data_IF_416178902692
#
_entry.id   IF_416178902692
#
_cell.length_a   1.000
_cell.length_b   1.000
_cell.length_c   1.000
_cell.angle_alpha   90.00
_cell.angle_beta   90.00
_cell.angle_gamma   90.00
#
_symmetry.space_group_name_H-M   'P 1'
#
loop_
_entity.id
_entity.type
_entity.pdbx_description
1 polymer ?
#
# COMPACT_ATOMS: atom_id res chain seq x y z
N UNK A 1 -66.75 -17.39 -25.28
CA UNK A 1 -65.16 -17.36 -25.83
C UNK A 1 -64.14 -17.04 -25.47
N UNK A 2 -63.02 -17.53 -24.73
CA UNK A 2 -62.19 -16.44 -23.99
C UNK A 2 -60.87 -16.84 -24.82
N UNK A 3 -60.10 -16.07 -25.12
CA UNK A 3 -58.65 -16.37 -26.02
C UNK A 3 -57.71 -15.77 -24.73
N UNK A 4 -57.25 -17.36 -24.36
CA UNK A 4 -55.77 -16.93 -24.20
C UNK A 4 -54.55 -16.72 -24.47
N UNK A 5 -53.34 -15.75 -24.32
CA UNK A 5 -52.70 -15.39 -25.11
C UNK A 5 -51.58 -15.73 -23.76
N UNK A 6 -51.01 -16.60 -25.00
CA UNK A 6 -49.79 -17.60 -24.31
C UNK A 6 -48.61 -16.73 -24.83
N UNK A 7 -47.56 -15.89 -24.24
CA UNK A 7 -46.81 -15.26 -23.70
C UNK A 7 -45.64 -16.04 -23.96
N UNK A 8 -44.61 -16.74 -25.04
CA UNK A 8 -43.99 -16.96 -24.98
C UNK A 8 -42.46 -16.53 -24.56
N UNK A 9 -42.01 -16.29 -22.83
CA UNK A 9 -40.80 -16.01 -22.84
C UNK A 9 -39.59 -16.40 -23.51
N UNK A 10 -38.75 -15.29 -24.52
CA UNK A 10 -37.51 -15.84 -24.97
C UNK A 10 -36.26 -15.99 -23.84
N UNK A 11 -36.27 -16.98 -23.68
CA UNK A 11 -34.86 -17.20 -22.22
C UNK A 11 -34.04 -17.03 -23.88
N UNK A 12 -33.40 -15.70 -23.41
CA UNK A 12 -31.30 -15.55 -24.63
C UNK A 12 -30.97 -16.17 -22.91
N UNK A 13 -29.85 -17.51 -23.51
CA UNK A 13 -28.85 -18.25 -23.08
C UNK A 13 -27.57 -16.34 -23.35
N UNK A 14 -27.23 -16.27 -21.73
CA UNK A 14 -26.40 -14.84 -21.45
C UNK A 14 -24.74 -15.72 -22.19
N UNK A 15 -24.50 -15.60 -23.14
CA UNK A 15 -23.06 -15.77 -23.27
C UNK A 15 -22.54 -15.63 -22.36
N UNK A 16 -21.74 -16.41 -20.99
CA UNK A 16 -20.75 -16.39 -20.26
C UNK A 16 -19.79 -16.53 -20.65
N UNK A 17 -18.86 -15.64 -21.25
CA UNK A 17 -17.47 -15.78 -21.87
C UNK A 17 -16.27 -16.56 -20.93
N UNK A 18 -16.25 -17.46 -21.34
CA UNK A 18 -15.62 -18.51 -19.99
C UNK A 18 -14.17 -18.09 -20.82
N UNK A 19 -13.24 -17.53 -19.64
CA UNK A 19 -11.95 -17.06 -20.02
C UNK A 19 -11.48 -18.60 -20.52
N UNK A 20 -10.44 -18.69 -21.45
CA UNK A 20 -10.04 -19.75 -22.05
C UNK A 20 -9.24 -20.69 -20.96
N UNK A 21 -9.11 -21.79 -20.44
CA UNK A 21 -8.83 -22.32 -19.71
C UNK A 21 -6.89 -22.32 -19.66
N UNK A 22 -6.41 -21.95 -18.81
CA UNK A 22 -4.54 -21.76 -18.41
C UNK A 22 -4.02 -23.24 -19.52
N UNK A 23 -3.21 -23.08 -20.24
CA UNK A 23 -3.10 -24.01 -20.84
C UNK A 23 -1.90 -25.07 -20.09
N UNK A 24 -1.65 -25.99 -19.94
CA UNK A 24 -1.58 -27.21 -19.48
C UNK A 24 0.01 -27.10 -18.79
N UNK A 25 0.67 -26.44 -20.20
CA UNK A 25 2.29 -26.31 -20.36
C UNK A 25 2.74 -25.02 -19.26
N UNK A 26 1.61 -23.83 -19.82
CA UNK A 26 2.09 -22.41 -18.68
C UNK A 26 1.60 -22.99 -17.17
N UNK A 27 0.97 -23.65 -16.83
CA UNK A 27 -0.03 -24.18 -15.46
C UNK A 27 1.62 -25.23 -14.97
N UNK A 28 2.07 -26.16 -15.32
CA UNK A 28 2.92 -26.89 -14.81
C UNK A 28 4.30 -26.27 -14.66
N UNK A 29 4.84 -24.71 -15.82
CA UNK A 29 5.42 -23.95 -15.68
C UNK A 29 5.70 -23.25 -14.96
N UNK A 30 4.44 -22.65 -14.56
CA UNK A 30 3.95 -21.81 -13.15
C UNK A 30 4.08 -22.68 -11.87
N UNK A 31 3.81 -23.88 -11.61
CA UNK A 31 4.35 -24.87 -10.29
C UNK A 31 6.02 -24.88 -10.00
N UNK A 32 5.68 -25.16 -11.20
CA UNK A 32 7.58 -26.23 -10.51
C UNK A 32 8.69 -24.52 -10.79
N UNK A 33 8.05 -23.25 -11.29
CA UNK A 33 8.87 -21.72 -10.75
C UNK A 33 8.78 -21.55 -9.83
N UNK A 34 7.28 -21.51 -8.83
CA UNK A 34 6.54 -20.91 -7.35
C UNK A 34 5.94 -20.04 -7.97
N UNK A 35 5.53 -19.58 -9.33
CA UNK A 35 4.60 -18.71 -9.77
C UNK A 35 3.25 -19.14 -9.60
N UNK A 36 2.68 -18.15 -8.79
CA UNK A 36 1.13 -17.74 -8.79
C UNK A 36 0.36 -17.01 -10.13
N UNK A 37 -0.11 -17.82 -10.66
CA UNK A 37 -0.84 -17.45 -12.18
C UNK A 37 -2.05 -16.36 -11.68
N UNK A 38 -2.05 -15.17 -12.34
CA UNK A 38 -2.88 -14.55 -11.45
C UNK A 38 -4.20 -14.10 -13.24
N UNK A 39 -3.82 -14.17 -14.50
CA UNK A 39 -4.79 -13.65 -15.15
C UNK A 39 -3.99 -13.65 -17.14
N UNK A 40 -4.92 -13.93 -17.74
CA UNK A 40 -4.37 -13.61 -19.02
C UNK A 40 -4.24 -11.96 -19.61
N UNK A 41 -3.33 -12.05 -20.59
CA UNK A 41 -3.05 -10.96 -20.71
C UNK A 41 -2.76 -10.71 -22.20
N UNK A 42 -3.46 -9.24 -22.57
CA UNK A 42 -3.28 -8.86 -24.12
C UNK A 42 -1.89 -8.75 -24.78
N UNK A 43 -1.57 -9.48 -25.67
CA UNK A 43 0.25 -9.98 -26.08
C UNK A 43 -0.12 -9.21 -27.37
N UNK A 44 0.68 -8.20 -28.12
CA UNK A 44 0.65 -8.23 -29.67
C UNK A 44 1.14 -9.78 -30.04
N UNK A 45 1.32 -9.31 -31.56
CA UNK A 45 2.20 -10.07 -32.43
C UNK A 45 1.37 -11.81 -32.37
N UNK A 46 0.14 -12.13 -31.90
CA UNK A 46 -1.07 -13.41 -31.77
C UNK A 46 0.34 -14.50 -30.68
N UNK A 47 0.68 -13.85 -29.78
CA UNK A 47 1.30 -14.99 -28.68
C UNK A 47 0.65 -14.59 -27.74
N UNK A 48 0.21 -15.76 -27.09
CA UNK A 48 -0.95 -15.55 -25.76
C UNK A 48 0.16 -15.39 -24.79
N UNK A 49 -0.39 -14.63 -23.50
CA UNK A 49 0.40 -13.96 -22.62
C UNK A 49 -0.05 -14.13 -21.08
N UNK A 50 0.73 -14.51 -20.48
CA UNK A 50 -0.63 -14.29 -18.86
C UNK A 50 0.57 -13.39 -17.83
N UNK A 51 -0.21 -12.87 -16.69
CA UNK A 51 0.74 -12.40 -15.40
C UNK A 51 0.93 -13.47 -14.42
N UNK A 52 1.75 -13.51 -13.69
CA UNK A 52 1.69 -14.19 -12.77
C UNK A 52 2.59 -13.34 -11.47
N UNK A 53 2.43 -14.17 -10.35
CA UNK A 53 3.37 -13.40 -9.42
C UNK A 53 4.26 -14.35 -8.51
N UNK A 54 5.73 -14.31 -8.22
CA UNK A 54 6.64 -14.86 -7.70
C UNK A 54 7.12 -14.18 -6.64
N UNK A 55 6.82 -14.43 -5.15
CA UNK A 55 6.78 -14.04 -3.77
C UNK A 55 6.26 -12.18 -4.18
N UNK A 56 7.05 -11.09 -4.22
CA UNK A 56 6.46 -9.82 -4.51
C UNK A 56 6.58 -9.42 -5.88
N UNK A 57 7.02 -9.84 -6.88
CA UNK A 57 7.03 -9.65 -8.16
C UNK A 57 6.46 -10.52 -9.36
N UNK A 58 6.20 -9.18 -10.26
CA UNK A 58 5.44 -9.30 -11.33
C UNK A 58 6.17 -10.82 -12.17
N UNK A 59 5.87 -11.38 -13.00
CA UNK A 59 6.36 -12.36 -13.78
C UNK A 59 5.34 -12.70 -15.21
N UNK A 60 6.13 -12.48 -16.24
CA UNK A 60 4.98 -12.25 -17.35
C UNK A 60 5.30 -13.83 -17.89
N UNK A 61 4.48 -14.68 -18.65
CA UNK A 61 4.54 -15.74 -19.28
C UNK A 61 3.76 -15.80 -20.58
N UNK A 62 4.88 -16.24 -21.78
CA UNK A 62 4.42 -16.36 -23.23
C UNK A 62 4.26 -17.44 -23.58
N UNK A 63 3.67 -18.09 -24.26
CA UNK A 63 2.78 -19.54 -25.21
C UNK A 63 3.48 -18.67 -26.43
N UNK A 64 4.66 -20.05 -26.98
CA UNK A 64 5.49 -19.70 -28.53
C UNK A 64 3.57 -20.36 -29.29
N UNK A 65 3.80 -20.16 -30.60
CA UNK A 65 2.36 -20.24 -31.27
C UNK A 65 2.57 -21.80 -31.41
N UNK A 66 3.52 -22.38 -31.23
CA UNK A 66 3.34 -23.80 -31.91
C UNK A 66 2.51 -24.36 -30.43
N UNK A 67 2.54 -23.97 -29.75
CA UNK A 67 1.97 -24.54 -28.28
C UNK A 67 2.77 -25.33 -27.42
N UNK A 68 3.98 -25.22 -27.45
CA UNK A 68 5.35 -25.85 -27.24
C UNK A 68 6.17 -26.05 -25.79
N UNK A 69 6.45 -24.25 -26.00
CA UNK A 69 7.61 -23.76 -25.30
C UNK A 69 6.87 -22.46 -24.67
N UNK A 70 7.06 -22.10 -23.20
CA UNK A 70 7.24 -21.24 -22.16
C UNK A 70 7.79 -20.38 -22.32
N UNK A 71 7.97 -18.84 -22.55
CA UNK A 71 8.97 -17.93 -22.27
C UNK A 71 8.49 -16.78 -21.04
N UNK A 72 9.54 -17.26 -20.19
CA UNK A 72 9.90 -16.26 -18.94
C UNK A 72 10.15 -14.24 -19.54
N UNK A 73 10.21 -13.74 -19.43
CA UNK A 73 10.18 -12.48 -19.21
C UNK A 73 9.40 -11.04 -19.78
N UNK A 74 9.89 -9.42 -20.01
CA UNK A 74 9.55 -8.78 -20.42
C UNK A 74 8.95 -8.22 -21.77
N UNK A 75 7.87 -8.15 -22.04
CA UNK A 75 7.10 -7.73 -23.48
C UNK A 75 7.98 -5.86 -23.99
N UNK A 76 8.16 -5.47 -24.44
CA UNK A 76 8.75 -4.59 -25.02
C UNK A 76 8.38 -4.02 -26.98
N UNK A 77 8.00 -2.64 -26.66
CA UNK A 77 7.57 -2.56 -28.23
C UNK A 77 8.57 -1.54 -28.93
N UNK A 78 8.53 -1.37 -30.08
CA UNK A 78 9.15 -1.16 -31.43
C UNK A 78 10.65 0.12 -30.42
N UNK A 79 10.03 1.12 -29.61
CA UNK A 79 10.68 1.62 -28.96
C UNK A 79 11.52 1.73 -27.89
N UNK A 80 11.43 0.45 -27.27
CA UNK A 80 12.00 0.01 -25.79
C UNK A 80 11.41 0.28 -24.85
N UNK A 81 9.63 0.49 -24.93
CA UNK A 81 9.06 0.43 -23.56
C UNK A 81 8.60 -0.63 -23.08
N UNK A 82 8.59 -0.84 -22.21
CA UNK A 82 8.44 -2.27 -21.48
C UNK A 82 6.82 -2.07 -20.71
N UNK A 83 6.05 -3.00 -22.03
CA UNK A 83 4.51 -3.06 -21.82
C UNK A 83 4.14 -4.15 -20.24
N UNK A 84 5.02 -4.94 -20.24
CA UNK A 84 4.61 -5.77 -19.12
C UNK A 84 4.42 -4.81 -17.58
N UNK A 85 5.30 -3.91 -17.72
CA UNK A 85 4.70 -2.84 -16.22
C UNK A 85 3.89 -2.47 -16.33
N UNK A 86 2.87 -1.97 -16.89
CA UNK A 86 1.53 -1.39 -16.88
C UNK A 86 0.51 -3.05 -16.32
N UNK A 87 1.05 -4.24 -16.71
CA UNK A 87 0.52 -5.60 -16.27
C UNK A 87 0.33 -5.47 -14.75
N UNK A 88 2.27 -5.26 -14.92
CA UNK A 88 2.65 -5.75 -12.76
C UNK A 88 1.62 -4.53 -12.13
N UNK A 89 1.98 -3.70 -12.92
CA UNK A 89 1.19 -2.47 -11.91
C UNK A 89 -0.46 -2.40 -12.14
N UNK A 90 -1.26 -2.82 -13.00
CA UNK A 90 -2.77 -3.11 -12.79
C UNK A 90 -2.95 -4.32 -11.82
N UNK A 91 -2.34 -5.54 -12.04
CA UNK A 91 -2.79 -6.59 -11.81
C UNK A 91 -2.34 -6.78 -9.78
N UNK A 92 -0.54 -6.62 -9.81
CA UNK A 92 -0.24 -6.64 -8.25
C UNK A 92 -0.01 -5.65 -7.59
N UNK A 93 0.55 -4.53 -8.16
CA UNK A 93 1.09 -3.44 -7.38
C UNK A 93 0.19 -2.51 -6.90
N UNK A 94 -0.65 -1.92 -7.88
CA UNK A 94 -1.71 -1.24 -7.15
C UNK A 94 -2.71 -2.08 -6.40
N UNK A 95 -3.26 -3.23 -6.32
CA UNK A 95 -3.91 -4.21 -5.12
C UNK A 95 -3.11 -4.50 -4.30
N UNK A 96 -1.74 -4.71 -4.09
CA UNK A 96 -1.10 -5.04 -3.24
C UNK A 96 -0.76 -3.81 -2.37
N UNK A 97 -0.62 -2.18 -3.02
CA UNK A 97 -0.42 -1.30 -2.55
C UNK A 97 -1.84 -0.81 -1.70
N UNK A 98 -3.34 -0.85 -2.37
CA UNK A 98 -4.51 -0.75 -1.35
C UNK A 98 -4.48 -1.66 -0.37
N UNK A 99 -3.59 -2.69 -0.44
CA UNK A 99 -4.25 -3.76 0.89
C UNK A 99 -3.03 -3.53 2.06
N UNK A 100 -1.85 -2.95 1.78
CA UNK A 100 -0.87 -2.10 2.42
C UNK A 100 -1.68 -0.75 2.97
N UNK A 101 -1.69 0.34 2.18
CA UNK A 101 -2.73 1.37 2.39
C UNK A 101 -3.71 0.92 4.02
N UNK A 102 -5.18 -0.28 3.76
CA UNK A 102 -5.46 -0.33 4.34
C UNK A 102 -5.60 -1.12 5.80
N UNK A 103 -3.52 -1.50 5.49
CA UNK A 103 -2.97 -2.28 7.15
C UNK A 103 -2.28 -0.85 7.83
N UNK A 104 -2.05 0.30 6.80
CA UNK A 104 -1.45 1.42 7.90
C UNK A 104 -1.88 2.72 8.64
N UNK A 105 -3.38 2.60 7.40
CA UNK A 105 -4.62 3.12 8.08
C UNK A 105 -5.28 2.64 9.47
N UNK A 106 -4.93 0.91 9.41
CA UNK A 106 -5.58 0.41 10.98
C UNK A 106 -4.27 -0.10 11.70
N UNK A 107 -3.18 0.86 11.82
CA UNK A 107 -2.51 0.45 12.41
C UNK A 107 -2.65 1.10 13.58
N UNK A 108 -3.40 1.77 14.17
CA UNK A 108 -3.81 2.58 15.17
C UNK A 108 -3.02 4.20 15.77
N UNK A 109 -2.48 4.75 13.81
CA UNK A 109 -1.98 6.12 13.81
C UNK A 109 -2.43 6.96 14.77
N UNK A 110 -1.79 8.19 15.11
CA UNK A 110 -2.40 9.50 15.83
C UNK A 110 -2.48 10.28 14.37
N UNK A 111 -3.49 10.62 14.96
CA UNK A 111 -4.77 11.52 14.17
C UNK A 111 -4.61 12.96 13.92
N UNK A 112 -4.41 13.83 13.07
CA UNK A 112 -4.38 15.30 13.39
C UNK A 112 -5.12 15.23 11.88
N UNK A 113 -5.98 16.21 11.95
CA UNK A 113 -6.86 17.11 11.55
C UNK A 113 -8.64 16.59 11.05
N UNK A 114 -9.42 16.81 10.08
CA UNK A 114 -10.85 16.43 9.99
C UNK A 114 -10.79 15.30 9.36
N UNK A 115 -11.57 13.78 9.99
CA UNK A 115 -11.72 13.29 9.48
C UNK A 115 -12.38 12.91 7.93
N UNK A 116 -12.94 14.08 7.71
CA UNK A 116 -13.60 14.31 5.91
C UNK A 116 -12.52 14.84 5.43
N UNK A 117 -11.19 14.93 5.45
CA UNK A 117 -10.33 15.95 5.11
C UNK A 117 -10.03 15.13 3.55
N UNK A 118 -9.85 15.28 2.35
CA UNK A 118 -9.88 14.93 1.18
C UNK A 118 -8.48 14.05 1.09
N UNK A 119 -7.67 14.55 0.91
CA UNK A 119 -6.49 13.70 1.38
C UNK A 119 -6.02 13.05 2.91
N UNK A 120 -5.25 12.08 3.17
CA UNK A 120 -4.99 11.29 4.11
C UNK A 120 -2.98 10.86 3.63
N UNK A 121 -2.63 11.07 5.12
CA UNK A 121 -0.92 11.09 4.97
C UNK A 121 -0.72 10.20 5.92
N UNK A 122 0.17 9.49 5.89
CA UNK A 122 0.65 8.55 6.86
C UNK A 122 1.76 8.77 6.69
N UNK A 123 2.64 8.84 8.21
CA UNK A 123 4.31 9.10 8.43
C UNK A 123 4.62 8.26 9.53
N UNK A 124 5.55 7.77 9.10
CA UNK A 124 6.89 6.92 10.10
C UNK A 124 7.25 8.21 10.88
N UNK A 125 7.50 8.67 12.14
CA UNK A 125 8.12 9.54 12.73
C UNK A 125 8.47 8.95 14.18
N UNK A 126 10.10 9.16 14.79
CA UNK A 126 10.39 8.77 15.72
C UNK A 126 10.31 10.34 16.56
N UNK A 127 10.05 10.29 17.79
CA UNK A 127 10.40 11.44 18.65
C UNK A 127 11.49 12.32 18.67
N UNK A 128 12.58 11.90 18.26
CA UNK A 128 14.14 12.57 18.26
C UNK A 128 14.68 13.24 16.72
N UNK A 129 13.67 12.40 15.87
CA UNK A 129 13.76 13.25 14.08
C UNK A 129 13.60 14.27 14.05
N UNK A 130 14.30 15.45 13.40
CA UNK A 130 14.37 16.70 13.11
C UNK A 130 13.75 16.90 12.04
N UNK A 131 13.73 15.98 10.86
CA UNK A 131 13.19 16.00 9.60
C UNK A 131 11.62 15.85 9.68
N UNK A 132 11.31 14.53 10.51
CA UNK A 132 9.65 14.41 10.62
C UNK A 132 9.17 15.63 11.63
N UNK A 133 9.46 16.41 12.32
CA UNK A 133 9.32 17.85 12.76
C UNK A 133 9.11 19.02 12.05
N UNK A 134 10.47 18.79 11.20
CA UNK A 134 10.49 19.71 10.20
C UNK A 134 8.59 19.61 9.17
N UNK A 135 8.79 18.42 8.79
CA UNK A 135 7.76 17.58 7.70
C UNK A 135 6.36 18.21 8.39
N UNK A 136 6.35 17.91 9.73
CA UNK A 136 5.35 17.94 11.05
C UNK A 136 4.59 19.75 10.63
N UNK A 137 5.77 20.34 10.90
CA UNK A 137 5.31 21.34 10.72
C UNK A 137 5.01 22.38 9.42
N UNK A 138 5.31 21.88 7.92
CA UNK A 138 5.32 22.53 6.86
C UNK A 138 3.81 21.94 6.52
N UNK A 139 3.54 20.48 6.67
CA UNK A 139 2.06 20.05 7.04
C UNK A 139 0.67 21.09 7.60
N UNK A 140 1.26 21.26 8.49
CA UNK A 140 -0.01 22.40 9.82
C UNK A 140 -0.85 23.32 9.09
N UNK A 141 -0.37 23.87 7.59
CA UNK A 141 -1.44 24.76 7.14
C UNK A 141 -2.48 23.82 6.29
N UNK A 142 -2.15 22.85 5.74
CA UNK A 142 -2.79 22.07 4.94
C UNK A 142 -4.10 21.08 6.64
N UNK A 143 -3.73 20.73 7.24
CA UNK A 143 -3.87 20.07 8.34
C UNK A 143 -5.18 21.15 9.01
N UNK A 144 -4.93 22.27 9.17
CA UNK A 144 -5.82 23.62 9.59
C UNK A 144 -6.76 24.00 8.96
N UNK A 145 -6.51 23.50 7.60
CA UNK A 145 -7.45 24.30 6.58
C UNK A 145 -8.35 22.93 6.51
N UNK A 146 -8.11 21.72 7.16
CA UNK A 146 -9.15 20.33 6.95
C UNK A 146 -8.51 20.22 5.32
N UNK A 147 -7.72 20.11 4.84
CA UNK A 147 -7.50 19.63 3.41
C UNK A 147 -6.69 18.29 3.61
N UNK A 148 -5.98 18.12 4.55
CA UNK A 148 -4.92 16.94 5.31
C UNK A 148 -5.73 16.53 6.33
N UNK A 149 -5.56 14.98 6.24
CA UNK A 149 -5.36 14.22 7.62
C UNK A 149 -4.48 13.76 7.88
N UNK A 150 -3.43 14.38 8.83
CA UNK A 150 -2.20 13.92 8.93
C UNK A 150 -2.03 12.40 10.11
N UNK A 151 -1.95 11.37 9.90
CA UNK A 151 -2.16 9.89 10.80
C UNK A 151 -0.47 9.58 11.24
N UNK A 152 -0.12 10.00 11.95
CA UNK A 152 1.38 9.33 12.26
C UNK A 152 1.71 8.17 13.13
N UNK A 153 2.51 7.31 13.01
CA UNK A 153 3.03 5.93 13.66
C UNK A 153 3.99 6.28 13.69
N UNK A 154 4.20 6.13 15.35
CA UNK A 154 5.54 6.74 15.94
C UNK A 154 5.85 4.75 15.74
N UNK A 155 7.93 4.94 15.48
CA UNK A 155 8.71 4.62 15.88
C UNK A 155 9.63 5.14 16.81
N UNK A 156 10.54 4.05 17.28
CA UNK A 156 11.37 4.59 18.03
C UNK A 156 12.98 3.71 17.98
N UNK A 157 13.53 4.37 16.96
CA UNK A 157 15.14 3.56 16.66
C UNK A 157 16.22 4.63 16.64
N UNK A 158 16.16 6.22 16.57
CA UNK A 158 17.07 7.22 16.53
C UNK A 158 17.53 7.13 17.51
N UNK A 159 17.53 7.42 18.54
CA UNK A 159 17.82 7.61 20.13
C UNK A 159 16.91 6.70 21.41
N UNK A 160 18.31 5.85 21.95
CA UNK A 160 18.04 5.25 23.26
C UNK A 160 16.86 5.82 23.75
N UNK A 161 16.35 7.24 23.91
CA UNK A 161 15.19 7.70 24.31
C UNK A 161 13.93 7.61 23.72
N UNK A 162 14.02 7.14 21.93
CA UNK A 162 12.88 7.61 21.63
C UNK A 162 11.78 6.18 21.74
N UNK A 163 12.43 5.38 23.01
CA UNK A 163 11.34 4.24 22.85
C UNK A 163 10.09 4.63 24.20
N UNK A 164 11.13 5.51 25.43
CA UNK A 164 10.56 6.45 26.24
C UNK A 164 9.48 7.24 25.98
N UNK A 165 9.76 8.47 24.57
CA UNK A 165 9.04 9.04 24.81
C UNK A 165 8.11 8.64 23.86
N UNK A 166 8.33 8.22 23.00
CA UNK A 166 7.15 7.21 22.01
C UNK A 166 5.84 6.79 23.42
N UNK A 167 6.21 6.15 24.06
CA UNK A 167 5.88 5.33 25.51
C UNK A 167 4.76 6.46 25.87
N UNK A 168 5.33 7.48 26.55
CA UNK A 168 4.95 8.76 27.29
C UNK A 168 3.99 8.96 26.06
N UNK A 169 3.85 9.42 25.12
CA UNK A 169 2.84 9.84 24.13
C UNK A 169 1.55 8.56 23.93
N UNK A 170 1.85 7.76 23.67
CA UNK A 170 0.79 7.03 23.29
C UNK A 170 -0.04 5.80 24.92
N UNK A 171 0.64 6.95 25.80
CA UNK A 171 -0.09 6.55 27.10
C UNK A 171 -0.43 7.80 27.12
N UNK A 172 -0.30 8.85 26.75
CA UNK A 172 -1.61 10.27 27.20
C UNK A 172 -2.72 9.85 27.18
N UNK A 173 -3.48 10.92 27.71
CA UNK A 173 -4.84 10.50 28.11
C UNK A 173 -5.87 10.97 26.56
N UNK A 174 -4.52 12.09 25.90
CA UNK A 174 -5.23 12.14 24.80
C UNK A 174 -3.69 12.21 23.29
N UNK A 175 -2.99 11.10 22.75
CA UNK A 175 -2.16 10.54 22.46
C UNK A 175 -1.70 11.52 21.18
N UNK A 176 -2.94 12.14 20.38
CA UNK A 176 -2.32 12.77 19.23
C UNK A 176 -2.36 14.01 19.55
N UNK A 177 -3.22 14.62 20.53
CA UNK A 177 -2.76 15.80 21.64
C UNK A 177 -1.73 15.88 21.81
N UNK A 178 -1.26 15.06 22.74
CA UNK A 178 0.42 14.54 23.74
C UNK A 178 1.18 14.51 22.52
N UNK A 179 0.96 14.11 20.91
CA UNK A 179 2.13 14.37 20.29
C UNK A 179 2.03 15.80 19.35
N UNK A 180 0.84 16.33 19.20
CA UNK A 180 1.02 18.24 19.14
C UNK A 180 1.52 18.66 19.52
N UNK A 181 1.75 18.78 20.93
CA UNK A 181 2.08 19.74 22.29
C UNK A 181 3.60 19.39 21.96
N UNK A 182 4.01 18.07 21.56
CA UNK A 182 5.74 17.90 21.74
C UNK A 182 6.12 18.43 20.79
N UNK A 183 5.78 17.95 19.38
CA UNK A 183 5.92 18.47 18.04
C UNK A 183 6.00 20.30 18.17
N UNK A 184 5.30 20.90 18.35
CA UNK A 184 4.94 22.59 19.12
C UNK A 184 5.84 23.22 20.02
N UNK A 185 6.24 22.30 20.83
CA UNK A 185 6.96 22.65 22.04
C UNK A 185 9.04 22.48 21.65
N UNK A 186 8.93 21.77 20.57
CA UNK A 186 10.14 21.70 19.85
C UNK A 186 10.78 20.22 20.58
N UNK A 187 10.23 19.41 20.85
CA UNK A 187 10.39 18.61 21.33
C UNK A 187 10.32 18.38 23.05
N UNK A 188 10.23 19.51 23.91
CA UNK A 188 10.23 19.79 25.11
C UNK A 188 8.97 19.37 26.18
N UNK A 189 7.99 19.37 25.58
CA UNK A 189 6.90 19.31 26.07
C UNK A 189 7.10 17.45 26.07
N UNK A 190 6.84 16.70 26.99
CA UNK A 190 7.06 15.24 26.69
C UNK A 190 5.80 14.71 28.10
N UNK A 191 4.89 13.76 27.92
CA UNK A 191 3.85 13.40 28.98
C UNK A 191 4.86 12.96 30.07
N UNK A 192 4.30 13.39 31.32
CA UNK A 192 4.53 12.43 32.13
C UNK A 192 4.35 11.10 32.38
N UNK A 193 5.15 9.90 32.21
CA UNK A 193 5.15 8.88 32.21
C UNK A 193 6.46 7.74 33.13
N UNK A 194 6.03 7.52 34.02
CA UNK A 194 6.62 6.68 34.95
C UNK A 194 6.68 5.08 35.04
N UNK A 195 7.30 4.16 34.78
CA UNK A 195 7.60 2.52 35.03
C UNK A 195 7.89 2.21 33.52
N UNK A 196 7.50 1.06 33.71
CA UNK A 196 7.94 0.27 32.70
C UNK A 196 6.80 0.22 31.49
N UNK A 197 7.71 0.57 30.30
CA UNK A 197 6.89 0.33 28.83
C UNK A 197 5.69 -0.52 28.66
N UNK A 198 3.87 -0.40 29.31
CA UNK A 198 3.13 -1.19 28.81
C UNK A 198 3.01 -2.39 27.90
N UNK A 199 2.58 -3.43 27.46
CA UNK A 199 3.13 -4.19 26.64
C UNK A 199 2.41 -4.18 25.43
N UNK A 200 1.06 -3.78 25.76
CA UNK A 200 0.06 -3.40 24.74
C UNK A 200 1.10 -1.71 23.64
N UNK A 201 1.65 -1.39 24.52
CA UNK A 201 2.50 -0.09 23.32
C UNK A 201 3.73 -0.38 23.14
N UNK A 202 4.34 -1.58 24.07
CA UNK A 202 5.42 -2.26 23.24
C UNK A 202 5.28 -2.60 21.86
N UNK A 203 4.34 -3.75 22.30
CA UNK A 203 3.90 -4.40 20.97
C UNK A 203 3.63 -3.68 19.91
N UNK A 204 2.59 -2.16 19.95
CA UNK A 204 2.50 -1.42 19.05
C UNK A 204 3.26 -0.69 17.99
N UNK A 205 4.59 -0.64 19.57
CA UNK A 205 5.81 0.39 18.70
C UNK A 205 6.23 -1.08 17.37
N UNK A 206 6.24 -2.35 18.37
CA UNK A 206 6.97 -2.93 17.08
C UNK A 206 6.25 -3.52 16.06
N UNK A 207 5.19 -3.26 16.00
CA UNK A 207 4.45 -3.24 15.04
C UNK A 207 4.60 -2.31 14.04
N UNK A 208 4.19 -0.98 14.46
CA UNK A 208 5.03 0.23 13.41
C UNK A 208 6.40 0.11 12.71
N UNK A 209 6.92 -0.22 13.28
CA UNK A 209 8.57 -0.80 13.18
C UNK A 209 8.62 -1.83 11.62
N UNK A 210 7.92 -3.02 12.29
CA UNK A 210 7.93 -3.66 11.44
C UNK A 210 6.94 -3.44 10.03
N UNK A 211 6.16 -3.01 9.72
CA UNK A 211 5.17 -2.74 9.02
C UNK A 211 6.24 -1.50 8.25
N UNK A 212 7.16 -0.71 8.50
CA UNK A 212 8.05 0.40 7.99
C UNK A 212 9.23 -0.70 7.37
N UNK A 213 9.86 -1.59 8.12
CA UNK A 213 10.44 -2.59 7.80
C UNK A 213 10.45 -3.61 6.64
N UNK A 214 8.72 -3.71 6.18
CA UNK A 214 8.06 -4.25 5.30
C UNK A 214 7.97 -3.96 4.03
N UNK A 215 7.83 -2.50 3.92
CA UNK A 215 7.81 -1.04 3.30
C UNK A 215 9.38 -0.75 2.64
N UNK A 216 10.27 -1.71 3.30
CA UNK A 216 11.46 -1.04 2.60
C UNK A 216 11.77 0.16 3.15
N UNK A 217 11.58 0.77 3.96
CA UNK A 217 12.14 2.20 4.99
C UNK A 217 12.57 2.26 5.73
N UNK A 218 13.98 2.84 5.68
CA UNK A 218 15.15 2.64 6.64
C UNK A 218 15.26 3.84 7.43
N UNK A 219 14.52 5.11 6.83
CA UNK A 219 14.53 6.01 7.77
C UNK A 219 13.45 6.97 8.04
N UNK A 220 13.16 8.34 8.87
CA UNK A 220 12.19 8.81 8.59
C UNK A 220 12.50 10.46 8.53
N UNK A 221 11.52 10.73 8.21
CA UNK A 221 9.95 10.04 7.88
C UNK A 221 10.10 10.04 6.68
N UNK A 222 9.10 8.36 6.91
CA UNK A 222 8.95 7.63 5.97
C UNK A 222 7.19 7.84 5.64
N UNK A 223 6.94 8.50 4.63
CA UNK A 223 5.81 9.13 4.15
C UNK A 223 5.19 8.86 3.49
N UNK A 224 3.88 8.24 3.09
CA UNK A 224 2.74 7.37 2.04
C UNK A 224 1.60 7.96 2.23
N UNK A 225 1.23 8.07 1.05
CA UNK A 225 -0.42 8.60 0.76
C UNK A 225 -0.68 7.66 -0.62
N UNK A 226 -1.72 8.04 -1.56
CA UNK A 226 -2.63 7.61 -2.46
C UNK A 226 -2.77 8.64 -3.68
N UNK A 227 -2.24 8.27 -4.74
CA UNK A 227 -1.99 9.17 -5.38
C UNK A 227 -3.84 9.47 -6.13
N UNK A 228 -3.80 10.03 -7.07
CA UNK A 228 -4.99 10.17 -8.17
C UNK A 228 -5.47 8.92 -8.73
N UNK A 229 -4.32 7.86 -9.15
CA UNK A 229 -4.87 7.06 -9.40
C UNK A 229 -5.20 5.47 -8.75
N UNK A 230 -4.93 6.01 -7.53
CA UNK A 230 -5.66 5.49 -6.47
C UNK A 230 -4.50 4.04 -6.16
N UNK A 231 -2.73 4.86 -6.22
CA UNK A 231 -1.37 3.73 -6.01
C UNK A 231 -1.58 4.43 -4.63
N UNK A 232 -0.61 3.69 -3.88
CA UNK A 232 0.48 3.82 -3.01
C UNK A 232 1.56 4.35 -3.16
N UNK A 233 1.98 5.55 -3.06
CA UNK A 233 3.21 6.13 -3.10
C UNK A 233 4.18 6.18 -1.39
N UNK A 234 4.93 6.25 -2.18
CA UNK A 234 6.24 6.56 -0.75
C UNK A 234 7.10 7.64 -1.31
N UNK A 235 7.55 8.41 -0.21
CA UNK A 235 8.85 9.23 0.17
C UNK A 235 9.45 9.26 1.32
N UNK A 236 10.66 9.14 1.23
CA UNK A 236 11.73 8.67 2.30
C UNK A 236 12.56 10.22 2.55
N UNK A 237 12.11 10.71 3.81
CA UNK A 237 13.04 12.18 4.01
C UNK A 237 12.01 13.18 4.08
N UNK A 238 12.43 14.14 3.82
CA UNK A 238 11.94 15.28 3.55
C UNK A 238 11.76 15.94 2.31
N UNK A 239 9.98 15.95 1.54
CA UNK A 239 9.50 15.63 -0.01
C UNK A 239 10.38 17.05 -0.31
N UNK A 240 10.79 17.53 -1.50
CA UNK A 240 11.78 18.18 -2.01
C UNK A 240 10.57 19.71 -2.24
N UNK A 241 10.45 20.59 -2.28
CA UNK A 241 9.14 21.95 -2.56
C UNK A 241 8.47 21.48 -3.85
#
# INVERSE_FOLDING_TARGET
>A
MKYILLLAAWIMPGLASAGEALPQIVKNFGEQQGIAMIKEIDSPGGVKGWIGQYQDMGVTLFLTPDGKHVISGYLYDEKGKNLSEAYFQEAIYTPSGRKMWQTLNNARPLKEGADSAARKIIVFADPFCPWCKAFWSAAQPWVKAGEVQLNTLLVAFLNPKSGRYATAILNARDPAAAWREYELSGGKKVPHFEGVTPRDTFNLLQHHQKLMDDLGASATPAIYYMNEQNELQQVIGMPDE
#
